data_IF_338872068161
#
_entry.id   IF_338872068161
#
_cell.length_a   1.000
_cell.length_b   1.000
_cell.length_c   1.000
_cell.angle_alpha   90.00
_cell.angle_beta   90.00
_cell.angle_gamma   90.00
#
_symmetry.space_group_name_H-M   'P 1'
#
loop_
_entity.id
_entity.type
_entity.pdbx_description
1 polymer ?
#
# COMPACT_ATOMS: atom_id res chain seq x y z
N UNK A 1 -13.33 -8.95 -1.50
CA UNK A 1 -13.88 -9.96 -0.89
C UNK A 1 -14.85 -10.40 -1.94
N UNK A 2 -15.00 -11.50 -1.88
CA UNK A 2 -16.10 -12.67 -2.37
C UNK A 2 -16.28 -14.10 -1.81
N UNK A 3 -17.83 -14.18 -1.99
CA UNK A 3 -18.43 -15.69 -1.83
C UNK A 3 -17.94 -16.80 -3.06
N UNK A 4 -17.25 -16.30 -3.70
CA UNK A 4 -17.04 -17.59 -4.81
C UNK A 4 -15.41 -17.63 -5.02
N UNK A 5 -15.44 -19.17 -4.23
CA UNK A 5 -14.12 -20.00 -3.85
C UNK A 5 -13.70 -20.12 -5.11
N UNK A 6 -14.43 -20.36 -6.35
CA UNK A 6 -13.86 -20.91 -7.72
C UNK A 6 -12.52 -19.78 -8.28
N UNK A 7 -13.56 -18.06 -8.08
CA UNK A 7 -13.01 -17.02 -8.34
C UNK A 7 -11.79 -17.20 -8.09
N UNK A 8 -11.62 -17.20 -6.23
CA UNK A 8 -10.84 -16.54 -5.72
C UNK A 8 -9.58 -17.70 -6.06
N UNK A 9 -9.77 -18.62 -6.00
CA UNK A 9 -8.32 -19.99 -6.12
C UNK A 9 -8.30 -19.49 -8.03
N UNK A 10 -8.85 -19.16 -8.79
CA UNK A 10 -8.19 -19.00 -10.17
C UNK A 10 -7.52 -18.07 -10.10
N UNK A 11 -7.51 -17.11 -9.76
CA UNK A 11 -7.06 -15.28 -9.47
C UNK A 11 -5.79 -15.23 -8.25
N UNK A 12 -5.73 -16.08 -7.01
CA UNK A 12 -5.85 -15.40 -6.11
C UNK A 12 -4.81 -16.83 -5.36
N UNK A 13 -4.85 -17.87 -5.75
CA UNK A 13 -3.79 -18.95 -5.24
C UNK A 13 -3.06 -20.28 -6.79
N UNK A 14 -2.62 -21.20 -6.23
CA UNK A 14 -2.00 -21.82 -7.08
C UNK A 14 -3.10 -23.40 -6.86
N UNK A 15 -3.52 -23.71 -7.83
CA UNK A 15 -3.76 -24.97 -7.83
C UNK A 15 -2.69 -26.38 -8.39
N UNK A 16 -2.56 -27.32 -7.51
CA UNK A 16 -1.17 -28.20 -7.97
C UNK A 16 -1.95 -29.66 -7.69
N UNK A 17 -1.42 -30.60 -8.35
CA UNK A 17 -1.90 -32.10 -7.84
C UNK A 17 -2.60 -32.58 -6.74
N UNK A 18 -1.77 -31.93 -5.55
CA UNK A 18 -2.16 -32.45 -4.16
C UNK A 18 -2.42 -31.18 -3.19
N UNK A 19 -3.53 -29.84 -4.04
CA UNK A 19 -3.57 -29.25 -3.34
C UNK A 19 -3.72 -27.61 -3.67
N UNK A 20 -4.23 -27.19 -2.98
CA UNK A 20 -4.49 -25.66 -3.03
C UNK A 20 -3.08 -24.86 -2.46
N UNK A 21 -2.49 -24.05 -3.02
CA UNK A 21 -0.93 -23.54 -2.19
C UNK A 21 -0.87 -21.84 -2.64
N UNK A 22 -0.44 -21.83 -1.35
CA UNK A 22 -0.12 -19.77 -2.12
C UNK A 22 -0.99 -18.93 -2.18
N UNK A 23 -1.91 -19.47 -1.27
CA UNK A 23 -3.09 -18.65 -1.22
C UNK A 23 -3.16 -17.13 -0.78
N UNK A 24 -3.64 -15.87 -1.29
CA UNK A 24 -2.95 -14.83 -1.37
C UNK A 24 -4.77 -14.13 -0.68
N UNK A 25 -5.66 -14.92 -0.40
CA UNK A 25 -6.74 -14.52 0.00
C UNK A 25 -6.64 -15.32 1.58
N UNK A 26 -7.80 -14.28 2.52
CA UNK A 26 -7.90 -15.25 4.00
C UNK A 26 -9.54 -15.25 4.20
N UNK A 27 -9.83 -16.47 4.77
CA UNK A 27 -11.41 -16.70 5.07
C UNK A 27 -11.93 -16.07 6.39
N UNK A 28 -12.57 -15.27 5.91
CA UNK A 28 -13.51 -14.10 6.85
C UNK A 28 -15.05 -14.98 7.45
N UNK A 29 -15.41 -14.23 8.11
CA UNK A 29 -16.68 -14.40 9.07
C UNK A 29 -17.85 -13.78 8.23
N UNK A 30 -17.14 -12.00 8.20
CA UNK A 30 -18.15 -11.06 7.71
C UNK A 30 -17.67 -10.57 6.30
N UNK A 31 -18.59 -10.60 5.29
CA UNK A 31 -20.13 -11.09 5.65
C UNK A 31 -19.40 -13.27 4.79
N UNK A 32 -20.46 -14.02 5.98
CA UNK A 32 -20.27 -15.28 6.64
C UNK A 32 -19.93 -15.58 5.19
N UNK A 33 -18.05 -16.18 5.77
CA UNK A 33 -17.75 -17.39 4.67
C UNK A 33 -17.01 -16.90 3.20
N UNK A 34 -16.66 -15.53 3.74
CA UNK A 34 -16.33 -15.03 2.29
C UNK A 34 -14.75 -14.58 2.33
N UNK A 35 -14.36 -15.41 1.21
CA UNK A 35 -12.83 -14.74 0.88
C UNK A 35 -12.38 -13.41 0.84
N UNK A 36 -11.56 -12.72 1.00
CA UNK A 36 -10.90 -11.63 1.38
C UNK A 36 -9.38 -11.39 1.09
N UNK A 37 -9.19 -10.39 -0.04
CA UNK A 37 -8.09 -10.14 -0.38
C UNK A 37 -7.77 -8.49 -0.09
N UNK A 38 -6.54 -8.55 0.54
CA UNK A 38 -6.13 -6.63 0.81
C UNK A 38 -5.83 -6.03 -0.30
N UNK A 39 -6.02 -5.12 -0.77
CA UNK A 39 -5.46 -4.46 -1.67
C UNK A 39 -4.92 -3.86 -1.68
N UNK A 40 -4.78 -2.75 -0.68
CA UNK A 40 -4.28 -1.25 -0.64
C UNK A 40 -4.24 -0.35 0.95
N UNK A 41 -3.16 -0.19 1.09
CA UNK A 41 -3.41 0.99 2.59
C UNK A 41 -3.22 2.64 2.17
N UNK A 42 -4.29 3.28 2.90
CA UNK A 42 -4.18 4.52 2.60
C UNK A 42 -3.43 5.51 4.02
N UNK A 43 -2.60 5.69 4.11
CA UNK A 43 -1.83 6.59 5.22
C UNK A 43 -2.04 7.82 4.71
N UNK A 44 -1.80 8.87 5.90
CA UNK A 44 -2.09 10.16 5.68
C UNK A 44 -0.49 10.50 4.72
N UNK A 45 -0.43 11.48 4.47
CA UNK A 45 1.10 11.90 3.69
C UNK A 45 1.87 10.73 2.63
N UNK A 46 1.32 9.60 2.81
CA UNK A 46 2.00 8.67 1.60
C UNK A 46 0.75 8.87 0.32
N UNK A 47 1.32 7.86 -0.64
CA UNK A 47 0.84 8.11 -1.70
C UNK A 47 -0.24 6.64 -1.50
N UNK A 48 -0.76 6.53 -2.29
CA UNK A 48 -1.88 4.53 -2.22
C UNK A 48 -1.05 3.62 -2.59
N UNK A 49 -0.42 3.00 -1.54
CA UNK A 49 0.24 1.46 -1.79
C UNK A 49 -0.50 0.67 -1.92
N UNK A 50 -0.62 0.02 -2.58
CA UNK A 50 -1.12 -1.23 -3.41
C UNK A 50 0.05 -2.46 -3.12
N UNK A 51 -1.18 -3.45 -2.57
CA UNK A 51 -0.27 -5.16 -2.57
C UNK A 51 -0.15 -5.77 -3.81
N UNK A 52 0.94 -6.11 -4.14
CA UNK A 52 0.86 -6.82 -5.82
C UNK A 52 0.28 -8.35 -5.25
N UNK A 53 -0.32 -8.69 -6.41
CA UNK A 53 -0.97 -10.49 -6.68
C UNK A 53 -0.35 -10.72 -7.94
N UNK A 54 -0.63 -12.06 -7.48
CA UNK A 54 -0.38 -12.78 -8.64
C UNK A 54 -0.82 -12.50 -10.04
N UNK A 55 -2.34 -11.99 -9.90
CA UNK A 55 -3.28 -11.92 -11.22
C UNK A 55 -3.18 -10.37 -11.10
N UNK A 56 -2.74 -9.25 -10.19
CA UNK A 56 -3.04 -8.24 -10.39
C UNK A 56 -1.58 -7.18 -9.54
N UNK A 57 -0.88 -6.47 -10.86
CA UNK A 57 0.34 -5.96 -11.00
C UNK A 57 0.09 -4.73 -11.21
N UNK A 58 -1.10 -3.66 -11.92
CA UNK A 58 -1.58 -2.67 -12.01
C UNK A 58 -2.76 -2.19 -11.55
N UNK A 59 -3.04 -1.01 -11.78
CA UNK A 59 -4.50 -0.77 -11.39
C UNK A 59 -5.66 -0.60 -11.99
N UNK A 60 -5.08 -0.73 -13.36
CA UNK A 60 -5.63 -0.96 -14.58
C UNK A 60 -6.52 -1.81 -14.55
N UNK A 61 -5.19 -3.50 -14.55
CA UNK A 61 -5.84 -4.74 -14.52
C UNK A 61 -6.85 -5.00 -12.92
N UNK A 62 -6.86 -4.10 -11.77
CA UNK A 62 -7.11 -3.95 -10.49
C UNK A 62 -8.88 -3.30 -11.30
N UNK A 63 -8.76 -2.72 -12.09
CA UNK A 63 -9.74 -2.04 -12.44
C UNK A 63 -11.26 -3.27 -13.09
N UNK A 64 -10.23 -3.29 -14.18
CA UNK A 64 -10.99 -4.60 -15.19
C UNK A 64 -11.25 -5.85 -14.37
N UNK A 65 -10.34 -6.38 -13.68
CA UNK A 65 -11.28 -7.43 -12.57
C UNK A 65 -12.56 -7.21 -12.35
N UNK A 66 -12.21 -5.81 -11.10
CA UNK A 66 -13.59 -5.24 -10.36
C UNK A 66 -14.55 -5.20 -11.50
N UNK A 67 -14.37 -4.67 -12.61
CA UNK A 67 -15.78 -4.60 -13.49
C UNK A 67 -16.29 -5.68 -13.87
N UNK A 68 -15.37 -6.95 -14.12
CA UNK A 68 -15.74 -7.98 -15.03
C UNK A 68 -16.51 -8.37 -14.24
N UNK A 69 -16.14 -8.65 -12.83
CA UNK A 69 -16.39 -9.69 -11.63
C UNK A 69 -17.38 -8.86 -10.42
N UNK A 70 -18.08 -7.63 -11.14
CA UNK A 70 -18.63 -6.46 -10.51
C UNK A 70 -19.76 -7.27 -9.42
N UNK A 71 -20.54 -7.83 -10.10
CA UNK A 71 -21.74 -9.18 -9.21
C UNK A 71 -21.33 -10.29 -7.83
N UNK A 72 -19.91 -10.26 -8.21
CA UNK A 72 -19.24 -11.56 -7.34
C UNK A 72 -18.29 -10.95 -6.26
N UNK A 73 -17.59 -9.68 -6.67
CA UNK A 73 -16.45 -9.54 -5.85
C UNK A 73 -16.85 -7.89 -5.34
N UNK A 74 -17.10 -7.34 -3.95
CA UNK A 74 -17.40 -6.47 -3.36
C UNK A 74 -15.64 -5.95 -2.86
N UNK A 75 -16.34 -4.50 -2.68
CA UNK A 75 -14.75 -3.53 -2.23
C UNK A 75 -15.33 -3.28 -1.03
N UNK A 76 -15.02 -3.31 -0.01
CA UNK A 76 -14.72 -2.52 1.61
C UNK A 76 -14.03 -2.10 2.30
N UNK A 77 -13.87 -1.25 3.29
CA UNK A 77 -13.03 -0.95 4.10
C UNK A 77 -12.96 -1.75 5.49
N UNK A 78 -12.12 -1.21 5.86
CA UNK A 78 -11.58 -2.15 7.44
C UNK A 78 -12.59 -1.78 8.15
N UNK A 79 -14.13 -0.79 8.13
CA UNK A 79 -15.23 -1.11 9.30
C UNK A 79 -16.36 -1.61 8.51
N UNK A 80 -15.59 -2.83 7.12
CA UNK A 80 -17.15 -3.32 6.81
C UNK A 80 -17.95 -2.40 5.55
N UNK A 81 -17.56 -1.07 5.21
CA UNK A 81 -18.38 -0.33 4.47
C UNK A 81 -18.26 -0.71 2.90
N UNK A 82 -19.28 -0.97 2.45
CA UNK A 82 -19.38 -1.02 1.22
C UNK A 82 -18.90 -0.27 -0.27
N UNK A 83 -18.17 -0.77 -0.68
CA UNK A 83 -17.77 0.43 -2.39
C UNK A 83 -18.89 0.08 -3.24
N UNK A 84 -18.53 1.13 -3.86
CA UNK A 84 -18.39 0.94 -5.66
C UNK A 84 -17.47 0.96 -6.39
N UNK A 85 -17.17 0.50 -7.66
CA UNK A 85 -15.74 0.74 -7.94
C UNK A 85 -15.63 2.58 -8.18
N UNK A 86 -16.65 3.40 -8.68
CA UNK A 86 -16.39 4.82 -8.68
C UNK A 86 -16.10 4.97 -7.63
N UNK A 87 -16.70 4.84 -6.50
CA UNK A 87 -16.38 5.60 -5.48
C UNK A 87 -14.66 5.02 -4.60
N UNK A 88 -14.77 3.97 -4.80
CA UNK A 88 -13.48 3.25 -4.96
C UNK A 88 -12.41 4.13 -5.21
N UNK A 89 -12.42 4.29 -6.59
CA UNK A 89 -11.39 4.87 -7.64
C UNK A 89 -11.59 6.60 -7.29
N UNK A 90 -12.37 7.24 -6.90
CA UNK A 90 -12.12 8.76 -6.51
C UNK A 90 -11.60 8.76 -4.98
N UNK A 91 -11.95 7.64 -4.36
CA UNK A 91 -11.18 7.60 -2.78
C UNK A 91 -9.57 7.16 -3.13
N UNK A 92 -9.49 6.65 -3.78
CA UNK A 92 -8.06 6.28 -3.69
C UNK A 92 -7.12 7.63 -4.55
N UNK A 93 -7.92 7.76 -5.84
CA UNK A 93 -7.37 8.85 -6.65
C UNK A 93 -7.32 10.57 -6.02
N UNK A 94 -8.08 10.43 -5.16
CA UNK A 94 -8.25 11.83 -4.65
C UNK A 94 -7.38 11.84 -3.75
N UNK A 95 -6.88 10.51 -2.78
CA UNK A 95 -5.69 10.80 -1.67
C UNK A 95 -4.10 10.90 -2.49
N UNK A 96 -3.76 10.37 -3.99
CA UNK A 96 -2.91 10.30 -4.71
C UNK A 96 -3.22 11.80 -4.91
N UNK A 97 -3.90 13.21 -4.97
CA UNK A 97 -3.95 14.19 -5.85
C UNK A 97 -3.18 15.02 -4.90
N UNK A 98 -3.07 15.04 -3.41
CA UNK A 98 -2.65 16.10 -2.55
C UNK A 98 -1.37 16.97 -3.33
N UNK A 99 -1.32 18.09 -3.15
CA UNK A 99 -0.31 18.55 -3.58
C UNK A 99 1.24 18.65 -3.37
N UNK A 100 2.23 18.47 -4.06
CA UNK A 100 3.42 18.20 -3.37
C UNK A 100 3.81 18.94 -2.38
N UNK A 101 4.06 18.96 -1.20
CA UNK A 101 4.42 19.70 0.20
C UNK A 101 6.06 19.30 0.33
N UNK A 102 7.06 20.21 0.75
CA UNK A 102 8.38 20.35 0.75
C UNK A 102 8.89 19.66 2.31
N UNK A 103 9.89 18.48 2.46
CA UNK A 103 10.18 17.72 3.75
C UNK A 103 11.27 17.59 3.20
N UNK A 104 12.29 17.92 4.81
CA UNK A 104 13.75 17.54 5.24
C UNK A 104 13.39 16.12 6.27
N UNK A 105 14.93 15.81 6.06
CA UNK A 105 14.99 14.37 7.07
C UNK A 105 15.77 15.08 8.48
N UNK A 106 15.54 14.39 9.60
CA UNK A 106 15.96 15.27 10.65
C UNK A 106 16.19 14.07 11.64
N UNK A 107 17.39 14.42 12.80
CA UNK A 107 17.81 13.10 13.67
C UNK A 107 17.53 13.73 14.73
N UNK A 108 16.11 14.01 15.69
CA UNK A 108 15.73 14.48 16.84
C UNK A 108 14.99 13.64 17.57
N UNK A 109 14.83 14.11 18.44
CA UNK A 109 13.47 13.24 19.68
C UNK A 109 12.11 14.23 19.02
N UNK A 110 11.22 13.35 18.49
CA UNK A 110 9.86 13.36 17.45
C UNK A 110 9.02 13.79 18.53
N UNK A 111 8.31 14.84 18.44
CA UNK A 111 7.78 15.48 19.20
C UNK A 111 6.08 14.50 19.67
N UNK A 112 5.80 13.62 18.70
CA UNK A 112 5.02 12.23 18.65
C UNK A 112 5.58 11.43 20.01
N UNK A 113 6.67 10.60 19.72
CA UNK A 113 7.39 9.67 20.11
C UNK A 113 8.25 9.89 21.40
N UNK A 114 8.07 11.28 22.13
CA UNK A 114 9.50 11.58 22.77
C UNK A 114 10.05 10.40 23.94
N UNK A 115 9.38 9.29 24.12
CA UNK A 115 10.02 8.38 25.08
C UNK A 115 11.10 7.82 24.45
N UNK A 116 11.10 7.74 23.03
CA UNK A 116 12.30 6.93 22.29
C UNK A 116 13.80 7.67 22.02
N UNK A 117 14.06 8.31 22.89
CA UNK A 117 14.75 9.42 22.43
C UNK A 117 15.03 10.44 20.79
N UNK A 118 16.21 10.69 20.22
CA UNK A 118 16.08 10.68 19.16
C UNK A 118 16.03 9.51 18.45
N UNK A 119 15.59 9.97 16.72
CA UNK A 119 14.67 9.16 15.62
C UNK A 119 14.70 9.87 14.72
N UNK A 120 15.14 9.09 13.39
CA UNK A 120 15.32 9.53 12.38
C UNK A 120 13.89 9.84 11.77
N UNK A 121 13.24 11.14 11.26
CA UNK A 121 11.89 11.31 10.95
C UNK A 121 11.85 12.65 9.73
N UNK A 122 10.83 12.73 9.16
CA UNK A 122 10.92 14.09 7.93
C UNK A 122 10.12 14.95 8.96
N UNK A 123 10.12 16.26 8.63
CA UNK A 123 9.59 17.41 9.13
C UNK A 123 9.31 18.75 7.79
N UNK A 124 8.13 19.05 7.71
CA UNK A 124 8.28 20.12 6.57
C UNK A 124 9.09 21.37 6.81
N UNK A 125 9.32 21.74 5.62
CA UNK A 125 10.50 22.60 5.19
C UNK A 125 10.31 23.36 3.89
N UNK A 126 11.34 24.54 3.44
CA UNK A 126 11.03 25.40 2.34
C UNK A 126 11.84 24.82 1.65
N UNK A 127 10.90 25.17 0.48
CA UNK A 127 11.80 24.49 -0.66
C UNK A 127 13.07 24.35 -1.19
N UNK A 128 13.75 25.16 -0.65
CA UNK A 128 15.40 25.21 -1.21
C UNK A 128 15.52 24.55 0.06
N UNK A 129 15.45 23.49 1.16
CA UNK A 129 15.81 22.36 2.09
C UNK A 129 15.03 21.19 1.68
N UNK A 130 14.45 20.71 0.32
CA UNK A 130 13.53 20.10 0.48
C UNK A 130 14.73 18.66 -0.02
N UNK A 131 14.07 17.81 0.73
CA UNK A 131 14.68 16.13 0.26
C UNK A 131 13.88 15.36 -0.35
N UNK A 132 12.62 15.41 -0.05
CA UNK A 132 11.81 14.98 -0.59
C UNK A 132 10.32 15.50 -0.46
N UNK A 133 9.52 15.06 -1.06
CA UNK A 133 8.02 15.92 -0.86
C UNK A 133 6.68 15.02 -1.00
N UNK A 134 5.94 15.52 -0.25
CA UNK A 134 4.81 14.66 -0.02
C UNK A 134 3.40 14.90 -1.11
N UNK A 135 2.77 14.04 -1.29
CA UNK A 135 2.26 12.50 -0.58
C UNK A 135 3.55 12.07 -0.93
N UNK A 136 4.40 10.85 -0.19
CA UNK A 136 5.48 10.62 -0.35
C UNK A 136 4.99 8.82 -1.26
N UNK A 137 6.44 9.25 -2.14
CA UNK A 137 6.60 7.62 -3.04
C UNK A 137 7.48 7.07 -2.21
N UNK A 138 7.04 5.50 -2.14
CA UNK A 138 7.40 4.38 -0.83
C UNK A 138 8.63 4.30 -1.44
N UNK A 139 8.87 4.32 -2.72
CA UNK A 139 10.33 3.95 -3.36
C UNK A 139 11.36 4.86 -2.97
N UNK A 140 10.91 6.25 -3.48
CA UNK A 140 11.86 7.78 -2.94
C UNK A 140 12.24 7.50 -1.49
N UNK A 141 10.73 7.36 -0.94
CA UNK A 141 11.18 7.32 0.66
C UNK A 141 12.39 6.76 0.93
N UNK A 142 12.62 4.90 0.96
CA UNK A 142 12.95 4.22 0.89
C UNK A 142 14.23 4.51 0.87
N UNK A 143 14.78 4.87 -0.54
CA UNK A 143 15.87 5.52 -0.78
C UNK A 143 16.66 7.05 -0.30
N UNK A 144 15.77 7.64 0.44
CA UNK A 144 16.00 8.86 0.74
C UNK A 144 16.15 8.68 2.09
N UNK A 145 15.88 7.67 2.85
CA UNK A 145 15.81 6.85 4.54
C UNK A 145 17.34 6.38 4.36
N UNK A 146 17.60 5.51 3.61
CA UNK A 146 18.83 4.81 3.70
C UNK A 146 19.96 6.20 3.37
N UNK A 147 19.75 7.45 2.65
CA UNK A 147 21.05 7.93 2.55
C UNK A 147 20.93 9.06 3.55
N UNK A 148 19.43 9.49 4.47
CA UNK A 148 19.68 10.26 5.54
C UNK A 148 20.01 9.55 6.72
N UNK A 149 19.76 8.03 6.74
CA UNK A 149 20.53 7.39 7.79
C UNK A 149 22.24 7.55 8.22
N UNK A 150 22.82 7.14 6.86
CA UNK A 150 24.09 7.02 6.25
C UNK A 150 24.85 8.88 7.03
N UNK A 151 23.98 10.00 6.66
CA UNK A 151 24.17 11.01 7.39
C UNK A 151 24.36 11.09 8.52
N UNK A 152 23.35 10.94 9.03
CA UNK A 152 22.87 10.89 10.37
C UNK A 152 23.61 9.97 11.62
N UNK A 153 24.59 8.94 10.40
CA UNK A 153 24.76 7.72 11.01
C UNK A 153 24.44 7.22 12.49
N UNK A 154 23.03 6.75 11.59
CA UNK A 154 21.87 5.61 12.56
C UNK A 154 21.93 4.86 11.32
N UNK A 155 22.06 3.39 12.41
CA UNK A 155 21.76 2.13 11.87
C UNK A 155 20.83 2.12 11.18
N UNK A 156 21.44 0.68 9.96
CA UNK A 156 20.32 0.59 9.16
C UNK A 156 19.37 -0.28 9.92
N UNK A 157 17.83 -0.23 9.68
CA UNK A 157 16.88 -1.04 10.02
C UNK A 157 16.91 -2.56 9.47
N UNK A 158 16.46 -3.79 10.12
CA UNK A 158 16.87 -5.12 9.61
C UNK A 158 15.38 -5.68 8.30
N UNK A 159 14.68 -4.26 8.22
CA UNK A 159 13.26 -4.46 7.16
C UNK A 159 13.75 -4.14 5.95
N UNK A 160 14.50 -4.18 5.36
CA UNK A 160 14.59 -3.15 3.96
C UNK A 160 14.71 -4.30 2.46
N UNK A 161 13.86 -5.29 2.74
CA UNK A 161 13.78 -6.03 1.97
C UNK A 161 12.36 -5.70 0.89
N UNK A 162 11.37 -4.86 1.79
CA UNK A 162 10.38 -5.00 1.07
C UNK A 162 10.81 -3.93 -0.53
N UNK A 163 9.97 -4.32 -1.45
CA UNK A 163 10.57 -4.34 -2.91
C UNK A 163 9.06 -3.20 -3.12
N UNK A 164 9.31 -1.81 -3.63
CA UNK A 164 8.20 -1.10 -4.28
C UNK A 164 8.69 -0.56 -5.45
N UNK A 165 7.41 -0.04 -6.03
CA UNK A 165 7.47 0.02 -7.58
C UNK A 165 6.00 1.15 -7.88
N UNK A 166 6.45 2.25 -8.75
CA UNK A 166 5.17 3.10 -9.65
C UNK A 166 4.25 2.39 -10.17
N UNK A 167 3.07 2.75 -10.29
CA UNK A 167 2.38 2.31 -11.09
C UNK A 167 2.31 2.96 -12.61
N UNK A 168 2.50 2.39 -13.43
CA UNK A 168 2.76 2.88 -15.06
C UNK A 168 1.79 4.36 -15.22
N UNK A 169 0.29 4.10 -14.38
CA UNK A 169 -0.86 5.00 -15.36
C UNK A 169 -0.93 6.13 -14.13
N UNK A 170 -0.72 5.39 -13.18
CA UNK A 170 -1.56 6.41 -11.75
C UNK A 170 -0.42 6.81 -10.53
N UNK A 171 -0.40 7.91 -10.08
CA UNK A 171 0.19 8.03 -9.15
C UNK A 171 0.09 7.47 -7.34
N UNK A 172 0.04 6.20 -7.82
CA UNK A 172 0.02 5.10 -6.57
C UNK A 172 1.55 4.44 -6.88
N UNK A 173 2.04 3.36 -5.39
CA UNK A 173 3.12 2.81 -5.48
C UNK A 173 2.28 1.49 -5.00
N UNK A 174 3.49 0.50 -5.30
CA UNK A 174 3.30 -0.98 -5.44
C UNK A 174 4.13 -1.85 -4.23
N UNK A 175 4.01 -2.66 -3.62
CA UNK A 175 4.62 -3.48 -2.73
C UNK A 175 4.40 -4.82 -3.22
N UNK A 176 5.45 -6.01 -2.78
CA UNK A 176 5.75 -6.96 -2.48
C UNK A 176 5.23 -7.56 -0.95
N UNK A 177 4.59 -8.55 -1.04
CA UNK A 177 4.03 -8.67 0.79
C UNK A 177 2.78 -8.47 1.01
N UNK A 178 2.43 -9.25 2.35
CA UNK A 178 1.24 -8.48 3.28
C UNK A 178 1.61 -7.23 3.66
N UNK A 179 0.53 -6.55 3.88
CA UNK A 179 0.74 -5.62 4.61
C UNK A 179 0.48 -6.09 6.11
N UNK A 180 1.52 -5.85 7.03
CA UNK A 180 2.05 -5.86 8.38
C UNK A 180 0.77 -4.79 8.93
#
# INVERSE_FOLDING_TARGET
>A
MSKSKKLMRKYFAVEKEYGITEEEYKIVDEPYLAYQVHLNKLSIGWRPLFQRHRAIRTFKELEDFCLENKNIVGIYDEYGKKYTWKQYYDRVYSHSKRQPEPFKWVYEIDPFFKDRGPTLYTVPCSEHEAEIYMPFSHRIYAEKEKQARKRFHVPERPWYNVKYWEDPNYPFDWTEGEFC
#
